data_IF_216159968060
#
_entry.id   IF_216159968060
#
_cell.length_a   1.000
_cell.length_b   1.000
_cell.length_c   1.000
_cell.angle_alpha   90.00
_cell.angle_beta   90.00
_cell.angle_gamma   90.00
#
_symmetry.space_group_name_H-M   'P 1'
#
loop_
_entity.id
_entity.type
_entity.pdbx_description
1 polymer ?
#
# COMPACT_ATOMS: atom_id res chain seq x y z
N UNK A 1 -58.69 -9.94 -46.73
CA UNK A 1 -57.89 -10.72 -48.03
C UNK A 1 -56.63 -9.57 -47.77
N UNK A 2 -55.48 -10.56 -47.92
CA UNK A 2 -53.86 -10.12 -47.81
C UNK A 2 -53.18 -9.19 -46.99
N UNK A 3 -52.33 -10.24 -46.73
CA UNK A 3 -51.29 -10.82 -47.22
C UNK A 3 -50.53 -11.21 -45.88
N UNK A 4 -49.74 -12.28 -45.43
CA UNK A 4 -49.23 -12.76 -44.32
C UNK A 4 -47.50 -12.10 -44.74
N UNK A 5 -46.69 -11.93 -43.92
CA UNK A 5 -45.20 -11.73 -44.12
C UNK A 5 -44.36 -12.05 -42.55
N UNK A 6 -44.04 -13.40 -42.47
CA UNK A 6 -43.05 -13.97 -41.48
C UNK A 6 -41.57 -13.22 -41.76
N UNK A 7 -41.14 -12.66 -40.66
CA UNK A 7 -39.23 -12.79 -40.92
C UNK A 7 -39.09 -12.96 -39.84
N UNK A 8 -38.59 -14.36 -39.47
CA UNK A 8 -38.03 -14.89 -38.01
C UNK A 8 -36.39 -14.92 -38.94
N UNK A 9 -35.33 -13.63 -38.03
CA UNK A 9 -33.91 -13.80 -37.68
C UNK A 9 -33.08 -12.89 -36.68
N UNK A 10 -33.38 -13.83 -35.51
CA UNK A 10 -32.14 -13.14 -34.72
C UNK A 10 -31.98 -13.56 -33.36
N UNK A 11 -31.34 -14.37 -32.69
CA UNK A 11 -31.10 -14.97 -31.50
C UNK A 11 -30.16 -14.10 -30.84
N UNK A 12 -29.82 -13.88 -30.13
CA UNK A 12 -28.03 -13.68 -29.25
C UNK A 12 -27.62 -12.65 -29.05
N UNK A 13 -28.41 -11.51 -28.26
CA UNK A 13 -27.44 -10.42 -26.97
C UNK A 13 -27.80 -10.41 -25.49
N UNK A 14 -27.41 -11.85 -25.27
CA UNK A 14 -26.89 -11.79 -23.44
C UNK A 14 -25.73 -10.95 -23.44
N UNK A 15 -25.34 -9.72 -22.82
CA UNK A 15 -24.49 -9.35 -22.36
C UNK A 15 -25.03 -8.07 -21.49
N UNK A 16 -24.84 -8.95 -20.05
CA UNK A 16 -24.02 -8.19 -18.54
C UNK A 16 -24.95 -6.42 -18.61
N UNK A 17 -26.16 -6.65 -17.89
CA UNK A 17 -26.65 -5.40 -16.82
C UNK A 17 -25.88 -5.59 -15.65
N UNK A 18 -24.70 -4.30 -16.02
CA UNK A 18 -23.98 -4.23 -14.85
C UNK A 18 -24.53 -3.34 -13.67
N UNK A 19 -24.67 -4.27 -12.65
CA UNK A 19 -24.85 -3.83 -11.05
C UNK A 19 -23.77 -2.84 -10.99
N UNK A 20 -24.33 -1.45 -10.92
CA UNK A 20 -23.32 -0.30 -11.00
C UNK A 20 -23.92 0.48 -9.30
N UNK A 21 -23.08 -0.01 -8.27
CA UNK A 21 -22.82 1.14 -7.12
C UNK A 21 -24.49 0.95 -6.30
N UNK A 22 -24.75 -0.30 -5.43
CA UNK A 22 -25.95 -0.22 -5.00
C UNK A 22 -25.47 1.28 -3.59
N UNK A 23 -25.92 2.25 -3.78
CA UNK A 23 -25.94 3.54 -2.76
C UNK A 23 -26.90 3.17 -1.82
N UNK A 24 -26.59 3.49 -0.75
CA UNK A 24 -27.61 3.08 0.48
C UNK A 24 -28.72 4.52 0.23
N UNK A 25 -28.19 5.45 -0.36
CA UNK A 25 -28.97 6.13 -0.91
C UNK A 25 -29.73 6.27 -2.71
N UNK A 26 -29.99 6.79 -3.36
CA UNK A 26 -29.78 6.41 -4.57
C UNK A 26 -29.23 7.96 -5.36
N UNK A 27 -28.37 8.02 -5.95
CA UNK A 27 -28.08 9.35 -6.95
C UNK A 27 -28.19 8.48 -8.51
N UNK A 28 -29.02 9.19 -8.94
CA UNK A 28 -29.41 8.52 -10.48
C UNK A 28 -28.45 9.95 -11.36
N UNK A 29 -27.19 10.02 -11.23
CA UNK A 29 -26.39 10.39 -11.86
C UNK A 29 -25.12 9.34 -11.86
N UNK A 30 -25.50 8.49 -13.17
CA UNK A 30 -24.73 7.71 -13.19
C UNK A 30 -23.43 7.89 -13.56
N UNK A 31 -22.72 7.02 -12.72
CA UNK A 31 -21.06 6.56 -13.12
C UNK A 31 -20.81 6.27 -14.33
N UNK A 32 -20.66 7.54 -15.05
CA UNK A 32 -19.89 7.25 -16.24
C UNK A 32 -18.61 7.04 -15.83
N UNK A 33 -18.05 5.78 -16.15
CA UNK A 33 -16.34 5.66 -16.47
C UNK A 33 -16.15 6.57 -17.50
N UNK A 34 -15.00 7.08 -17.41
CA UNK A 34 -14.55 7.63 -18.78
C UNK A 34 -13.82 6.44 -19.29
N UNK A 35 -13.84 6.11 -20.44
CA UNK A 35 -13.12 5.30 -21.16
C UNK A 35 -11.90 4.76 -20.67
N UNK A 36 -11.36 3.71 -19.65
CA UNK A 36 -10.24 3.69 -18.94
C UNK A 36 -9.01 4.06 -20.56
N UNK A 37 -8.94 5.27 -20.19
CA UNK A 37 -7.70 5.66 -20.97
C UNK A 37 -6.45 5.10 -20.31
N UNK A 38 -5.50 3.67 -21.12
CA UNK A 38 -4.48 3.54 -20.08
C UNK A 38 -3.50 4.97 -20.52
N UNK A 39 -3.21 5.53 -19.00
CA UNK A 39 -2.26 6.43 -19.20
C UNK A 39 -0.39 5.96 -19.33
N UNK A 40 -0.04 6.80 -19.73
CA UNK A 40 1.52 6.54 -19.81
C UNK A 40 1.79 6.40 -18.48
N UNK A 41 3.26 5.53 -18.31
CA UNK A 41 3.73 5.46 -17.01
C UNK A 41 4.10 6.37 -15.79
N UNK A 42 2.91 6.61 -15.39
CA UNK A 42 2.95 7.67 -14.10
C UNK A 42 4.41 7.95 -13.70
N UNK A 43 4.96 9.35 -13.43
CA UNK A 43 5.75 10.11 -13.32
C UNK A 43 6.05 9.91 -11.54
N UNK A 44 7.40 9.43 -11.50
CA UNK A 44 8.24 9.03 -10.38
C UNK A 44 8.44 10.76 -9.68
N UNK A 45 7.65 11.08 -8.35
CA UNK A 45 7.78 12.35 -7.71
C UNK A 45 8.39 12.01 -6.49
N UNK A 46 9.45 12.85 -6.04
CA UNK A 46 9.81 12.56 -4.73
C UNK A 46 9.57 13.64 -3.86
N UNK A 47 8.69 13.49 -2.42
CA UNK A 47 8.45 14.73 -1.81
C UNK A 47 10.29 15.51 -1.35
N UNK A 48 9.55 16.73 -1.41
CA UNK A 48 11.21 17.91 -0.85
C UNK A 48 11.20 17.70 0.47
N UNK A 49 10.03 17.28 1.41
CA UNK A 49 9.83 17.74 2.71
C UNK A 49 8.61 16.84 3.23
N UNK A 50 8.75 16.15 4.33
CA UNK A 50 7.89 15.31 5.12
C UNK A 50 7.55 15.48 6.69
N UNK A 51 6.48 15.45 7.09
CA UNK A 51 6.35 15.93 8.72
C UNK A 51 5.50 15.54 9.39
N UNK A 52 5.28 14.79 10.73
CA UNK A 52 3.88 14.21 10.49
C UNK A 52 2.87 15.05 11.02
N UNK A 53 1.27 14.49 10.92
CA UNK A 53 0.06 15.72 10.77
C UNK A 53 -1.28 14.93 12.15
N UNK A 54 -1.69 15.76 12.38
CA UNK A 54 -2.57 15.67 13.22
C UNK A 54 -4.17 15.10 12.21
N UNK A 55 -5.33 14.93 12.79
CA UNK A 55 -5.99 14.23 12.75
C UNK A 55 -6.84 15.83 11.64
N UNK A 56 -6.41 16.66 12.25
CA UNK A 56 -6.96 17.89 11.13
C UNK A 56 -5.82 18.47 10.45
N UNK A 57 -5.37 17.38 10.34
CA UNK A 57 -3.95 17.32 8.60
C UNK A 57 -3.19 18.86 8.96
N UNK A 58 -3.32 19.11 10.06
CA UNK A 58 -1.72 20.24 10.39
C UNK A 58 -0.41 19.63 11.09
N UNK A 59 0.43 19.96 10.59
CA UNK A 59 1.48 19.49 11.05
C UNK A 59 1.86 19.48 12.25
N UNK A 60 2.51 18.47 13.06
CA UNK A 60 3.06 18.41 14.20
C UNK A 60 4.44 18.21 14.23
N UNK A 61 5.39 19.03 14.52
CA UNK A 61 6.60 19.64 14.51
C UNK A 61 7.28 19.84 13.50
N UNK A 62 8.59 19.48 13.43
CA UNK A 62 9.47 20.16 12.06
C UNK A 62 9.36 19.75 11.02
N UNK A 63 9.03 20.01 9.67
CA UNK A 63 9.64 19.35 8.47
C UNK A 63 10.75 19.07 8.35
N UNK A 64 11.09 17.78 7.69
CA UNK A 64 12.48 16.97 7.50
C UNK A 64 12.40 16.87 5.95
N UNK A 65 13.72 17.93 5.84
CA UNK A 65 14.18 18.05 4.56
C UNK A 65 14.53 16.21 3.89
N UNK A 66 13.91 16.05 2.82
CA UNK A 66 14.28 15.11 2.15
C UNK A 66 14.81 15.23 0.65
N UNK A 67 15.36 16.71 0.32
CA UNK A 67 15.89 17.12 -0.66
C UNK A 67 17.26 16.70 -0.60
N UNK A 68 18.54 15.47 -0.50
CA UNK A 68 19.48 15.59 -0.73
C UNK A 68 20.25 14.49 0.79
N UNK A 69 19.00 14.22 1.28
CA UNK A 69 19.57 13.42 2.74
C UNK A 69 18.30 12.22 2.25
N UNK A 70 19.21 11.28 1.61
CA UNK A 70 18.29 9.89 1.14
C UNK A 70 18.19 9.05 2.59
N UNK A 71 16.37 9.09 2.55
CA UNK A 71 16.04 8.72 3.73
C UNK A 71 16.18 7.27 3.63
N UNK A 72 16.65 6.64 4.65
CA UNK A 72 17.55 5.06 5.00
C UNK A 72 16.27 4.48 3.92
N UNK A 73 16.70 3.85 2.80
CA UNK A 73 16.46 3.16 1.72
C UNK A 73 15.78 1.59 2.06
N UNK A 74 16.17 1.19 3.37
CA UNK A 74 16.63 -0.11 4.14
C UNK A 74 15.98 -0.26 5.32
N UNK A 75 14.61 0.39 5.40
CA UNK A 75 13.97 0.07 6.86
C UNK A 75 12.23 -0.13 6.55
N UNK A 76 12.19 -0.97 5.22
CA UNK A 76 11.02 -1.69 5.23
C UNK A 76 10.88 -2.97 5.15
N UNK A 77 10.66 -3.94 6.17
CA UNK A 77 11.19 -5.20 5.86
C UNK A 77 9.86 -6.44 5.87
N UNK A 78 8.64 -5.57 5.74
CA UNK A 78 7.11 -6.52 5.26
C UNK A 78 6.06 -5.84 4.96
N UNK A 79 5.52 -6.29 3.39
CA UNK A 79 4.37 -5.54 3.19
C UNK A 79 3.44 -5.76 4.46
N UNK A 80 2.86 -4.93 4.54
CA UNK A 80 1.76 -4.71 5.34
C UNK A 80 0.42 -4.59 4.35
N UNK A 81 0.52 -3.52 3.71
CA UNK A 81 -0.97 -3.01 3.09
C UNK A 81 -0.69 -3.41 1.82
N UNK A 82 -1.41 -3.97 0.68
CA UNK A 82 -0.97 -3.69 -1.55
C UNK A 82 -1.85 -3.40 -1.52
N UNK A 83 -2.19 -2.35 -2.09
CA UNK A 83 -3.19 -2.10 -3.16
C UNK A 83 -2.50 -1.16 -4.53
N UNK A 84 -1.51 -1.87 -4.86
CA UNK A 84 -1.05 -1.26 -5.88
C UNK A 84 0.10 -2.92 -6.78
N UNK A 85 -0.13 -3.98 -5.84
CA UNK A 85 0.57 -4.86 -6.30
C UNK A 85 1.88 -4.90 -6.76
N UNK A 86 2.95 -4.43 -5.67
CA UNK A 86 4.03 -4.33 -6.07
C UNK A 86 4.70 -5.65 -5.88
N UNK A 87 5.78 -6.46 -6.64
CA UNK A 87 6.48 -7.65 -6.41
C UNK A 87 7.23 -7.61 -5.10
N UNK A 88 7.42 -6.46 -4.70
CA UNK A 88 7.90 -6.40 -3.10
C UNK A 88 9.16 -5.44 -4.21
N UNK A 89 8.88 -4.80 -5.08
CA UNK A 89 9.69 -3.91 -5.59
C UNK A 89 9.46 -2.94 -6.01
N UNK A 90 9.16 -1.00 -6.42
CA UNK A 90 8.57 0.16 -6.76
C UNK A 90 7.55 -0.52 -7.69
N UNK A 91 6.29 -0.14 -7.26
CA UNK A 91 5.29 -0.04 -8.46
C UNK A 91 5.08 -0.06 -9.69
N UNK A 92 6.31 0.74 -10.44
CA UNK A 92 6.95 0.39 -12.05
C UNK A 92 7.69 -0.78 -12.04
N UNK A 93 8.19 -1.34 -11.28
CA UNK A 93 9.53 -2.45 -11.80
C UNK A 93 8.78 -4.01 -12.50
N UNK A 94 7.51 -3.67 -11.49
CA UNK A 94 6.34 -5.36 -12.06
C UNK A 94 4.90 -4.66 -12.25
N UNK A 95 4.77 -4.20 -12.95
CA UNK A 95 3.37 -4.61 -13.64
C UNK A 95 3.07 -6.24 -13.86
N UNK A 96 1.97 -6.82 -12.93
CA UNK A 96 2.08 -8.24 -12.54
C UNK A 96 0.93 -8.18 -14.55
N UNK A 97 1.82 -8.33 -15.29
CA UNK A 97 1.14 -8.84 -16.35
C UNK A 97 -0.47 -9.15 -16.41
N UNK A 98 -0.97 -8.94 -17.37
CA UNK A 98 -2.12 -9.50 -17.78
C UNK A 98 -1.79 -11.20 -17.40
N UNK A 99 -1.10 -11.98 -17.95
CA UNK A 99 -0.88 -13.24 -17.35
C UNK A 99 -1.33 -13.77 -16.09
N UNK A 100 -1.27 -12.80 -15.14
CA UNK A 100 -1.55 -13.22 -13.77
C UNK A 100 -3.12 -13.32 -12.76
N UNK A 101 -3.67 -12.62 -13.78
CA UNK A 101 -5.25 -12.04 -13.73
C UNK A 101 -6.59 -13.02 -14.57
N UNK A 102 -5.20 -13.96 -15.46
CA UNK A 102 -6.05 -14.53 -16.32
C UNK A 102 -6.78 -13.21 -17.46
N UNK A 103 -6.78 -14.24 -19.19
CA UNK A 103 -7.36 -13.76 -20.03
C UNK A 103 -8.89 -13.14 -19.87
N UNK A 104 -9.85 -13.69 -18.96
CA UNK A 104 -11.08 -13.04 -18.54
C UNK A 104 -11.55 -11.75 -18.22
N UNK A 105 -10.22 -11.34 -16.94
CA UNK A 105 -10.53 -10.28 -16.60
C UNK A 105 -10.03 -8.48 -17.21
N UNK A 106 -10.18 -8.88 -18.56
CA UNK A 106 -10.60 -7.91 -20.00
C UNK A 106 -9.74 -6.88 -19.98
N UNK A 107 -9.44 -6.25 -18.84
CA UNK A 107 -9.57 -4.47 -19.12
C UNK A 107 -7.81 -4.54 -17.81
N UNK A 108 -7.07 -5.50 -17.78
CA UNK A 108 -6.08 -6.04 -17.87
C UNK A 108 -5.58 -5.47 -16.24
N UNK A 109 -4.22 -5.36 -15.66
CA UNK A 109 -3.64 -5.11 -14.22
C UNK A 109 -3.78 -3.53 -14.44
N UNK A 110 -5.01 -2.81 -14.94
CA UNK A 110 -5.26 -1.68 -15.23
C UNK A 110 -5.01 -0.99 -14.12
N UNK A 111 -4.53 0.62 -14.32
CA UNK A 111 -4.63 1.61 -13.21
C UNK A 111 -5.76 2.10 -13.58
N UNK A 112 -6.79 2.81 -12.75
CA UNK A 112 -8.30 3.23 -12.63
C UNK A 112 -7.96 4.50 -12.34
N UNK A 113 -8.77 5.20 -12.85
CA UNK A 113 -8.66 6.59 -12.06
C UNK A 113 -10.62 6.94 -13.15
N UNK A 114 -11.24 7.76 -13.01
CA UNK A 114 -12.16 8.81 -13.39
C UNK A 114 -12.54 9.81 -14.02
N UNK A 115 -10.94 10.14 -14.71
CA UNK A 115 -10.56 10.78 -15.75
C UNK A 115 -10.45 12.18 -15.23
N UNK A 116 -9.62 12.96 -16.34
CA UNK A 116 -8.71 13.98 -15.86
C UNK A 116 -10.37 15.24 -15.57
N UNK A 117 -11.53 14.78 -16.00
CA UNK A 117 -12.30 16.42 -15.25
C UNK A 117 -12.96 15.65 -13.84
N UNK A 118 -12.46 14.47 -13.03
CA UNK A 118 -13.19 14.35 -11.90
C UNK A 118 -12.23 14.63 -11.14
N UNK A 119 -12.51 15.39 -9.91
CA UNK A 119 -11.51 15.07 -8.77
C UNK A 119 -12.30 14.79 -7.42
N UNK A 120 -11.81 14.10 -6.51
CA UNK A 120 -11.72 13.57 -5.76
C UNK A 120 -10.35 14.25 -4.56
N UNK A 121 -10.41 15.04 -3.76
CA UNK A 121 -9.55 15.89 -3.24
C UNK A 121 -9.42 14.83 -1.82
N UNK A 122 -10.52 14.45 -1.34
CA UNK A 122 -10.42 13.82 0.09
C UNK A 122 -11.27 12.22 0.19
N UNK A 123 -10.45 11.24 0.67
CA UNK A 123 -10.75 9.95 0.28
C UNK A 123 -10.76 9.13 1.76
N UNK A 124 -11.28 8.03 1.66
CA UNK A 124 -10.96 7.35 2.62
C UNK A 124 -11.21 5.71 2.09
N UNK A 125 -10.38 4.50 2.07
CA UNK A 125 -10.64 3.50 2.00
C UNK A 125 -10.24 2.26 3.48
N UNK A 126 -11.02 1.27 3.69
CA UNK A 126 -10.88 0.38 4.56
C UNK A 126 -9.55 -0.48 4.12
N UNK A 127 -8.81 -0.42 5.02
CA UNK A 127 -7.56 -1.75 4.67
C UNK A 127 -7.82 -2.86 5.39
N UNK A 128 -7.64 -3.96 5.57
CA UNK A 128 -7.68 -5.14 6.26
C UNK A 128 -5.98 -5.99 5.72
N UNK A 129 -4.61 -5.03 7.01
CA UNK A 129 -3.21 -5.71 7.08
C UNK A 129 -2.91 -6.92 6.98
N UNK A 130 -1.74 -7.35 6.92
CA UNK A 130 -0.95 -8.87 6.83
C UNK A 130 -1.12 -8.62 8.95
N UNK A 131 -1.28 -10.56 9.36
CA UNK A 131 -0.91 -10.27 10.67
C UNK A 131 0.00 -9.53 10.98
N UNK A 132 1.19 -9.94 10.59
CA UNK A 132 2.53 -9.61 10.57
C UNK A 132 3.11 -8.23 10.92
N UNK A 133 1.57 -7.17 10.62
CA UNK A 133 1.78 -5.74 10.95
C UNK A 133 1.29 -5.25 11.68
N UNK A 134 0.22 -6.36 12.61
CA UNK A 134 -0.91 -5.69 13.53
C UNK A 134 -0.22 -4.76 14.90
N UNK A 135 -0.35 -3.66 14.92
CA UNK A 135 0.05 -2.28 16.25
C UNK A 135 1.76 -2.04 15.56
N UNK A 136 2.25 -2.01 14.66
CA UNK A 136 3.53 -2.43 13.73
C UNK A 136 3.53 -0.76 13.53
N UNK A 137 4.49 0.08 13.97
CA UNK A 137 5.11 1.09 12.68
C UNK A 137 4.92 0.83 11.14
N UNK A 138 4.98 1.54 10.65
CA UNK A 138 4.94 1.96 9.23
C UNK A 138 6.10 2.57 8.87
N UNK A 139 7.36 1.78 8.17
CA UNK A 139 8.42 2.62 7.99
C UNK A 139 8.69 2.67 6.27
N UNK A 140 7.22 2.63 5.12
CA UNK A 140 7.68 2.87 4.03
C UNK A 140 6.22 3.18 3.28
N UNK A 141 5.74 3.76 3.11
CA UNK A 141 4.97 4.30 1.85
C UNK A 141 4.65 4.27 0.46
N UNK A 142 3.98 3.67 -0.33
CA UNK A 142 3.66 4.57 -1.68
C UNK A 142 2.49 4.50 -2.01
N UNK A 143 2.65 5.50 -2.73
CA UNK A 143 0.81 6.02 -3.80
C UNK A 143 1.01 6.60 -4.79
N UNK A 144 -0.34 6.33 -5.62
CA UNK A 144 -0.11 6.83 -6.83
C UNK A 144 -1.58 7.76 -6.76
N UNK A 145 -1.06 9.04 -7.77
CA UNK A 145 -2.61 10.19 -7.64
C UNK A 145 -2.32 10.55 -9.13
N UNK A 146 -3.90 11.44 -9.36
CA UNK A 146 -3.49 12.34 -10.24
C UNK A 146 -3.82 13.36 -9.67
N UNK A 147 -3.05 14.72 -10.24
CA UNK A 147 -2.85 15.67 -9.87
C UNK A 147 -3.09 16.82 -11.06
N UNK A 148 -4.34 17.99 -11.49
CA UNK A 148 -4.62 19.00 -11.99
C UNK A 148 -4.61 19.98 -11.55
N UNK A 149 -3.99 20.94 -12.30
CA UNK A 149 -3.95 22.36 -11.99
C UNK A 149 -4.49 23.40 -12.90
N UNK A 150 -6.15 23.58 -12.22
CA UNK A 150 -6.93 24.21 -13.55
C UNK A 150 -6.44 25.63 -13.54
N UNK A 151 -5.47 25.96 -14.68
CA UNK A 151 -5.34 27.12 -15.25
C UNK A 151 -4.14 27.68 -15.94
N UNK A 152 -3.80 27.52 -17.12
CA UNK A 152 -2.70 28.39 -17.47
C UNK A 152 -1.50 29.30 -16.14
N UNK A 153 -0.78 28.64 -15.85
CA UNK A 153 0.31 29.38 -15.07
C UNK A 153 0.53 29.14 -13.61
N UNK A 154 -0.42 28.28 -13.05
CA UNK A 154 -0.95 27.86 -11.90
C UNK A 154 -0.04 26.86 -11.17
N UNK A 155 0.54 27.39 -10.23
CA UNK A 155 2.07 27.04 -9.73
C UNK A 155 1.44 26.15 -8.16
N UNK A 156 0.44 25.62 -8.18
CA UNK A 156 -0.15 24.97 -6.86
C UNK A 156 0.95 24.04 -6.43
N UNK A 157 1.10 24.57 -5.27
CA UNK A 157 1.66 23.56 -4.56
C UNK A 157 1.37 21.69 -4.12
N UNK A 158 1.89 21.16 -4.73
CA UNK A 158 1.53 19.30 -4.11
C UNK A 158 1.32 19.20 -2.78
N UNK A 159 -0.08 18.80 -2.20
CA UNK A 159 0.90 18.14 -1.03
C UNK A 159 0.07 16.85 -0.58
N UNK A 160 0.40 15.79 -0.13
CA UNK A 160 -0.72 14.80 0.45
C UNK A 160 -0.41 14.33 1.67
N UNK A 161 -1.33 14.25 2.17
CA UNK A 161 -1.83 13.63 3.81
C UNK A 161 -2.20 12.41 3.63
N UNK A 162 -1.24 11.56 3.89
CA UNK A 162 -2.18 10.14 4.85
C UNK A 162 -2.11 9.83 6.29
N UNK A 163 -3.12 9.30 6.57
CA UNK A 163 -3.67 8.59 8.03
C UNK A 163 -3.78 7.81 8.05
N UNK A 164 -3.66 7.07 9.05
CA UNK A 164 -4.43 5.69 9.77
C UNK A 164 -5.45 5.49 10.79
N UNK A 165 -6.19 4.68 10.64
CA UNK A 165 -7.39 4.46 11.69
C UNK A 165 -7.53 3.24 12.12
N UNK A 166 -7.91 3.44 13.40
CA UNK A 166 -8.09 1.84 14.32
C UNK A 166 -9.17 1.04 13.49
N UNK A 167 -10.14 2.01 13.03
CA UNK A 167 -11.59 1.38 12.63
C UNK A 167 -12.21 2.36 11.50
N UNK A 168 -12.75 1.40 10.20
CA UNK A 168 -13.52 1.77 9.29
C UNK A 168 -15.09 0.64 10.02
N UNK A 169 -16.26 1.05 10.32
CA UNK A 169 -17.13 1.00 10.08
C UNK A 169 -18.02 1.16 8.93
N UNK A 170 -18.28 0.00 8.38
CA UNK A 170 -19.30 0.19 7.96
C UNK A 170 -20.72 1.46 6.84
N UNK A 171 -19.96 2.77 6.34
CA UNK A 171 -20.34 3.76 5.89
C UNK A 171 -21.15 4.29 7.47
N UNK A 172 -20.46 4.34 8.70
CA UNK A 172 -20.41 5.50 9.47
C UNK A 172 -19.69 5.90 9.96
N UNK A 173 -17.97 5.65 9.29
CA UNK A 173 -16.86 6.74 9.43
C UNK A 173 -15.95 5.56 10.28
N UNK A 174 -14.85 6.57 10.30
CA UNK A 174 -13.46 6.25 11.10
C UNK A 174 -13.45 6.46 12.20
N UNK A 175 -12.63 5.90 13.17
CA UNK A 175 -12.64 5.91 14.72
C UNK A 175 -11.02 5.69 14.83
N UNK A 176 -10.27 6.40 16.15
CA UNK A 176 -9.07 5.75 16.35
C UNK A 176 -7.68 6.20 15.51
N UNK A 177 -8.06 7.92 15.26
CA UNK A 177 -6.45 7.80 14.88
C UNK A 177 -5.57 7.80 15.32
N UNK A 178 -4.28 7.16 14.37
CA UNK A 178 -3.28 6.54 14.51
C UNK A 178 -1.74 7.74 14.42
N UNK A 179 -2.42 8.13 13.49
CA UNK A 179 -1.07 9.06 12.96
C UNK A 179 -1.62 9.40 11.39
N UNK A 180 -0.39 10.47 11.40
CA UNK A 180 -0.36 11.09 9.78
C UNK A 180 0.87 11.57 9.36
N UNK A 181 1.11 11.07 8.10
CA UNK A 181 2.22 11.86 7.41
C UNK A 181 1.48 12.72 6.18
N UNK A 182 2.23 14.23 6.72
CA UNK A 182 2.21 14.89 5.06
C UNK A 182 3.31 15.23 4.83
N UNK A 183 2.97 14.95 3.46
CA UNK A 183 4.44 15.48 2.18
C UNK A 183 3.92 16.33 1.69
N UNK A 184 5.11 17.11 0.99
CA UNK A 184 5.39 18.45 -0.14
C UNK A 184 6.08 17.94 -1.39
N UNK A 185 5.30 18.33 -2.20
CA UNK A 185 6.17 17.76 -3.61
C UNK A 185 6.73 18.88 -4.22
N UNK A 186 5.88 20.31 -3.72
CA UNK A 186 6.32 21.31 -4.50
C UNK A 186 5.28 21.49 -5.55
N UNK A 187 5.48 22.49 -6.23
CA UNK A 187 4.93 22.47 -7.62
C UNK A 187 4.92 21.23 -8.77
N UNK A 188 4.26 20.45 -8.54
CA UNK A 188 4.50 19.41 -9.77
C UNK A 188 4.47 19.86 -11.73
N UNK A 189 5.33 19.54 -12.14
CA UNK A 189 5.68 19.90 -13.72
C UNK A 189 4.18 19.43 -14.13
N UNK A 190 3.12 20.27 -14.72
CA UNK A 190 1.96 19.45 -15.42
C UNK A 190 2.45 18.85 -16.83
N UNK A 191 2.51 17.74 -17.55
CA UNK A 191 2.86 16.56 -17.91
C UNK A 191 2.53 17.24 -19.77
N UNK A 192 1.44 17.83 -19.25
CA UNK A 192 0.48 17.70 -20.53
C UNK A 192 -0.88 19.33 -19.97
N UNK A 193 -1.01 20.23 -20.86
CA UNK A 193 -1.83 21.17 -20.29
C UNK A 193 -3.01 20.79 -19.45
N UNK A 194 -3.17 19.25 -19.30
CA UNK A 194 -4.70 18.76 -18.64
C UNK A 194 -4.33 18.31 -17.09
N UNK A 195 -3.02 18.36 -16.13
CA UNK A 195 -2.75 17.63 -15.15
C UNK A 195 -1.36 16.28 -16.00
N UNK A 196 -1.64 15.66 -14.99
CA UNK A 196 -0.39 14.38 -14.60
C UNK A 196 -0.53 13.42 -13.66
N UNK A 197 -0.11 12.08 -14.59
CA UNK A 197 -0.60 10.85 -13.66
C UNK A 197 1.14 10.83 -12.45
N UNK A 198 1.27 11.12 -11.43
CA UNK A 198 2.29 10.93 -10.32
C UNK A 198 1.89 9.90 -8.95
N UNK A 199 3.51 9.59 -9.21
CA UNK A 199 3.96 8.20 -8.07
C UNK A 199 4.70 8.47 -7.13
N UNK A 200 4.68 8.15 -6.01
CA UNK A 200 5.74 8.18 -5.34
C UNK A 200 6.24 7.06 -4.18
N UNK A 201 7.37 6.97 -3.50
CA UNK A 201 8.15 5.69 -2.90
C UNK A 201 9.02 6.47 -1.73
N UNK A 202 8.33 6.63 -0.62
CA UNK A 202 9.38 6.95 0.40
C UNK A 202 8.94 6.13 1.69
N UNK A 203 10.53 6.47 2.11
CA UNK A 203 10.72 5.62 3.41
C UNK A 203 10.71 5.97 4.90
N UNK A 204 9.64 6.25 5.52
CA UNK A 204 9.81 6.80 6.64
C UNK A 204 10.49 6.91 7.84
N UNK A 205 11.17 6.23 7.98
CA UNK A 205 11.65 5.66 9.16
C UNK A 205 12.71 6.87 10.08
N UNK A 206 12.78 8.12 8.78
CA UNK A 206 14.08 9.10 9.40
C UNK A 206 13.21 9.82 10.02
N UNK A 207 12.24 10.29 9.47
CA UNK A 207 11.06 10.86 10.08
C UNK A 207 11.00 10.99 11.68
N UNK A 208 10.66 12.32 11.99
CA UNK A 208 10.99 12.58 13.63
C UNK A 208 9.09 11.85 14.08
N UNK A 209 9.51 10.53 14.54
CA UNK A 209 7.90 9.93 14.61
C UNK A 209 8.10 8.67 13.76
N UNK A 210 6.92 7.96 14.63
CA UNK A 210 6.22 6.52 13.42
C UNK A 210 4.46 6.60 13.23
N UNK A 211 3.58 6.17 12.69
CA UNK A 211 2.24 6.24 12.66
C UNK A 211 2.68 4.33 12.62
N UNK A 212 2.16 3.73 13.93
CA UNK A 212 1.40 2.45 13.85
C UNK A 212 0.57 2.27 13.05
N UNK A 213 0.26 0.61 12.54
CA UNK A 213 -0.61 0.40 11.94
C UNK A 213 -1.79 -0.18 13.19
N UNK A 214 -3.17 -0.29 12.55
CA UNK A 214 -4.17 -0.96 13.29
C UNK A 214 -3.41 -1.48 14.21
N UNK A 215 -4.09 -2.18 15.36
CA UNK A 215 -3.58 -3.26 16.20
C UNK A 215 -4.08 -4.24 16.72
N UNK A 216 -5.74 -4.52 15.63
CA UNK A 216 -6.09 -5.65 14.99
C UNK A 216 -5.60 -6.32 13.73
N UNK A 217 -4.97 -5.26 12.73
CA UNK A 217 -4.56 -5.32 11.54
C UNK A 217 -6.02 -5.11 10.68
N UNK A 218 -6.98 -4.35 10.91
CA UNK A 218 -7.98 -4.14 10.44
C UNK A 218 -8.16 -2.20 11.07
N UNK A 219 -8.41 -1.50 9.53
CA UNK A 219 -8.69 -0.09 9.42
C UNK A 219 -9.18 0.47 8.42
N UNK A 220 -8.89 1.58 8.58
CA UNK A 220 -9.03 2.43 7.45
C UNK A 220 -7.19 3.45 7.30
N UNK A 221 -7.48 3.95 5.88
CA UNK A 221 -6.39 4.44 5.60
C UNK A 221 -7.32 5.49 4.72
N UNK A 222 -7.00 7.15 5.21
CA UNK A 222 -7.26 8.30 4.55
C UNK A 222 -6.49 9.15 4.03
N UNK A 223 -6.78 9.70 2.77
CA UNK A 223 -5.70 10.57 2.27
C UNK A 223 -6.55 12.01 1.34
N UNK A 224 -5.95 12.81 1.73
CA UNK A 224 -6.08 14.25 1.18
C UNK A 224 -4.96 15.02 0.51
N UNK A 225 -5.45 15.79 -0.51
CA UNK A 225 -4.78 16.38 -1.45
C UNK A 225 -4.82 17.81 -1.17
N UNK A 226 -4.01 18.36 -0.80
CA UNK A 226 -3.54 19.62 -0.23
C UNK A 226 -2.76 20.86 -1.06
N UNK A 227 -3.20 21.87 -0.53
CA UNK A 227 -2.14 22.66 -1.00
C UNK A 227 -1.63 24.12 0.12
N UNK A 228 -0.76 24.66 0.07
CA UNK A 228 -0.26 26.09 0.96
C UNK A 228 -0.03 25.60 2.31
N UNK A 229 1.14 24.50 2.41
CA UNK A 229 1.51 23.71 3.73
C UNK A 229 0.49 23.51 3.98
N UNK A 230 -0.47 22.70 3.52
CA UNK A 230 -1.55 21.71 4.50
C UNK A 230 -2.81 22.62 4.58
N UNK A 231 -2.66 23.83 4.35
CA UNK A 231 -3.86 24.81 4.68
C UNK A 231 -5.50 24.81 4.28
N UNK A 232 -5.21 24.20 2.39
CA UNK A 232 -6.44 24.13 2.02
C UNK A 232 -6.26 23.30 0.88
N UNK A 233 -7.55 22.69 0.49
CA UNK A 233 -7.84 21.33 -0.44
C UNK A 233 -7.08 21.73 -2.07
N UNK A 234 -6.48 21.15 -2.89
CA UNK A 234 -6.34 21.03 -4.09
C UNK A 234 -7.33 21.15 -5.00
N UNK A 235 -7.34 22.71 -5.65
CA UNK A 235 -8.39 22.64 -6.67
C UNK A 235 -8.89 20.89 -7.74
N UNK A 236 -7.82 20.35 -8.44
CA UNK A 236 -8.52 19.21 -8.81
C UNK A 236 -7.33 17.84 -8.69
N UNK A 237 -7.66 17.26 -7.35
CA UNK A 237 -6.26 15.64 -7.81
C UNK A 237 -7.65 14.79 -7.36
N UNK A 238 -7.23 13.42 -7.56
CA UNK A 238 -7.72 12.13 -7.11
C UNK A 238 -6.94 11.27 -7.20
N UNK A 239 -7.25 9.69 -6.17
CA UNK A 239 -6.62 8.56 -6.22
C UNK A 239 -6.45 8.36 -7.69
N UNK A 240 -5.14 7.46 -7.90
CA UNK A 240 -5.08 6.50 -8.64
C UNK A 240 -5.96 4.81 -8.06
N UNK A 241 -6.83 4.44 -8.89
CA UNK A 241 -7.63 3.33 -7.94
C UNK A 241 -6.94 1.77 -8.69
N UNK A 242 -6.79 1.00 -7.74
CA UNK A 242 -6.24 -0.35 -8.03
C UNK A 242 -7.06 -1.19 -7.52
N UNK A 243 -6.87 -2.99 -8.02
CA UNK A 243 -7.69 -3.62 -7.39
C UNK A 243 -6.87 -4.80 -7.24
N UNK A 244 -6.86 -5.48 -5.73
CA UNK A 244 -5.83 -6.81 -5.44
C UNK A 244 -6.93 -7.85 -5.23
N UNK A 245 -8.02 -7.80 -5.73
CA UNK A 245 -8.72 -9.21 -5.46
C UNK A 245 -8.47 -10.50 -5.92
N UNK A 246 -7.43 -10.96 -5.48
CA UNK A 246 -6.44 -12.47 -5.62
C UNK A 246 -6.71 -13.17 -4.03
N UNK A 247 -7.57 -14.55 -4.40
CA UNK A 247 -7.47 -15.42 -2.91
C UNK A 247 -6.32 -15.50 -1.95
N UNK A 248 -4.99 -14.75 -2.71
CA UNK A 248 -3.52 -14.90 -1.96
C UNK A 248 -2.89 -13.35 -1.55
N UNK A 249 -3.91 -12.17 -1.87
CA UNK A 249 -3.38 -10.95 -1.93
C UNK A 249 -3.89 -10.47 0.14
N UNK A 250 -2.56 -10.47 1.09
CA UNK A 250 -2.66 -10.64 2.00
C UNK A 250 -3.69 -8.65 2.38
N UNK A 251 -3.79 -8.09 1.73
CA UNK A 251 -3.97 -7.02 2.03
C UNK A 251 -5.94 -6.68 1.30
N UNK A 252 -7.02 -7.08 1.97
CA UNK A 252 -8.09 -7.00 1.36
C UNK A 252 -8.86 -5.45 1.27
N UNK A 253 -9.82 -5.24 0.85
CA UNK A 253 -11.00 -3.98 0.91
C UNK A 253 -12.00 -4.42 0.95
N UNK A 254 -12.95 -4.14 1.20
CA UNK A 254 -14.67 -4.75 1.29
C UNK A 254 -15.32 -4.28 -0.26
N UNK A 255 -14.42 -2.91 -0.47
CA UNK A 255 -15.13 -1.90 -1.56
C UNK A 255 -15.30 -0.87 -1.15
N UNK A 256 -15.58 -0.55 0.26
CA UNK A 256 -16.48 0.58 0.67
C UNK A 256 -15.17 1.77 0.75
N UNK A 257 -15.30 2.72 -0.08
CA UNK A 257 -15.14 3.86 0.10
C UNK A 257 -15.47 5.28 -0.09
N UNK A 258 -15.02 6.07 0.67
CA UNK A 258 -15.61 7.14 0.97
C UNK A 258 -14.64 8.41 0.26
N UNK A 259 -15.83 8.83 -0.50
CA UNK A 259 -14.83 10.33 -1.29
C UNK A 259 -15.72 11.39 -1.63
N UNK A 260 -15.49 12.63 -1.43
CA UNK A 260 -15.35 14.17 -1.29
C UNK A 260 -15.90 14.58 -2.46
N UNK A 261 -17.14 14.15 -2.98
CA UNK A 261 -17.52 14.56 -4.29
C UNK A 261 -18.97 15.73 -4.57
N UNK A 262 -20.00 15.33 -3.35
CA UNK A 262 -21.04 16.15 -3.73
C UNK A 262 -21.14 16.48 -1.58
N UNK A 263 -20.98 17.83 -1.28
CA UNK A 263 -20.28 19.03 -2.59
C UNK A 263 -19.01 18.34 -1.94
N UNK A 264 -18.07 18.99 -2.85
CA UNK A 264 -16.21 18.96 -3.17
C UNK A 264 -15.98 19.99 -1.50
N UNK A 265 -15.66 19.86 -0.70
CA UNK A 265 -15.57 20.90 0.31
C UNK A 265 -14.52 20.46 1.67
N UNK A 266 -13.78 19.18 1.35
CA UNK A 266 -12.51 18.53 1.99
C UNK A 266 -13.23 18.19 3.52
N UNK A 267 -15.02 17.77 3.69
CA UNK A 267 -15.23 16.93 4.84
C UNK A 267 -16.15 15.81 3.85
N UNK A 268 -16.23 14.60 4.48
CA UNK A 268 -17.32 13.70 4.26
C UNK A 268 -18.00 13.69 5.00
N UNK A 269 -19.33 13.51 3.76
CA UNK A 269 -20.70 13.21 4.63
C UNK A 269 -21.08 11.86 4.22
N UNK A 270 -20.60 11.29 5.41
CA UNK A 270 -20.95 9.65 5.07
C UNK A 270 -22.28 8.83 4.75
N UNK A 271 -23.04 9.48 5.04
CA UNK A 271 -24.06 9.30 4.56
C UNK A 271 -24.40 9.56 2.79
N UNK A 272 -23.96 9.99 2.21
CA UNK A 272 -24.23 10.93 0.90
C UNK A 272 -22.93 9.93 0.27
N UNK A 273 -21.31 10.05 1.09
CA UNK A 273 -20.66 9.93 0.26
C UNK A 273 -19.64 8.62 0.51
N UNK A 274 -20.40 7.40 1.09
CA UNK A 274 -19.87 6.39 0.85
C UNK A 274 -20.22 5.71 -0.48
N UNK A 275 -19.75 4.61 -0.95
CA UNK A 275 -19.72 4.09 -2.29
C UNK A 275 -19.43 2.84 -1.87
N UNK A 276 -19.69 2.31 -2.72
CA UNK A 276 -19.85 0.60 -3.26
C UNK A 276 -18.70 0.58 -4.19
N UNK A 277 -17.13 0.50 -4.07
CA UNK A 277 -16.09 0.32 -5.36
C UNK A 277 -16.00 -1.18 -5.93
N UNK A 278 -17.11 -2.00 -5.50
CA UNK A 278 -17.21 -3.47 -5.79
C UNK A 278 -17.62 -3.53 -7.16
N UNK A 279 -16.92 -4.13 -8.04
CA UNK A 279 -17.50 -4.68 -9.30
C UNK A 279 -17.67 -5.73 -10.06
N UNK A 280 -18.93 -6.51 -10.57
CA UNK A 280 -19.65 -7.61 -10.76
C UNK A 280 -18.63 -7.92 -11.60
N UNK A 281 -17.49 -7.44 -12.08
CA UNK A 281 -16.46 -8.13 -12.95
C UNK A 281 -15.21 -8.13 -12.27
N UNK A 282 -14.33 -9.16 -12.87
CA UNK A 282 -12.91 -8.98 -12.39
C UNK A 282 -12.01 -7.36 -12.70
N UNK A 283 -11.55 -7.20 -11.55
CA UNK A 283 -11.21 -7.47 -10.49
C UNK A 283 -12.43 -6.98 -9.48
N UNK A 284 -12.82 -7.84 -8.23
CA UNK A 284 -13.94 -7.70 -7.42
C UNK A 284 -14.17 -5.98 -7.19
N UNK A 285 -13.27 -5.65 -6.69
CA UNK A 285 -12.76 -4.36 -5.72
C UNK A 285 -11.96 -3.50 -6.01
N UNK A 286 -12.29 -2.26 -6.39
CA UNK A 286 -11.47 -1.00 -6.65
C UNK A 286 -10.78 -0.13 -5.35
N UNK A 287 -9.92 0.07 -4.90
CA UNK A 287 -9.27 1.26 -3.44
C UNK A 287 -8.51 1.82 -4.28
N UNK A 288 -8.07 2.86 -3.42
CA UNK A 288 -6.90 3.69 -3.99
C UNK A 288 -5.65 3.12 -3.63
N UNK A 289 -4.70 3.43 -4.76
CA UNK A 289 -3.49 2.57 -5.08
C UNK A 289 -2.57 3.35 -4.10
N UNK A 290 -2.14 2.38 -3.30
CA UNK A 290 -1.53 2.59 -1.65
C UNK A 290 -1.22 1.36 -1.12
N UNK A 291 0.48 1.21 -1.17
CA UNK A 291 0.98 0.16 -0.33
C UNK A 291 1.47 0.92 0.47
N UNK A 292 1.89 -0.07 1.93
CA UNK A 292 2.56 0.26 3.11
C UNK A 292 3.43 -0.57 3.61
N UNK A 293 4.59 -0.51 4.10
CA UNK A 293 5.61 -1.36 4.49
C UNK A 293 5.33 -1.51 6.30
N UNK A 294 5.93 -2.59 7.20
CA UNK A 294 6.62 -2.55 8.30
C UNK A 294 7.60 -2.05 8.33
N UNK A 295 7.67 -0.37 9.68
CA UNK A 295 9.20 -0.58 9.62
C UNK A 295 9.92 -1.43 10.18
N UNK A 296 10.97 -1.87 9.20
CA UNK A 296 12.05 -2.74 9.20
C UNK A 296 12.86 -2.46 10.13
N UNK A 297 13.44 -3.27 11.17
CA UNK A 297 15.02 -2.68 12.10
C UNK A 297 15.92 -2.40 10.75
N UNK A 298 16.42 -1.40 10.88
CA UNK A 298 17.21 -0.68 9.65
C UNK A 298 18.20 -1.89 9.64
N UNK A 299 18.28 -2.35 8.05
CA UNK A 299 18.63 -3.48 7.90
C UNK A 299 19.99 -3.73 8.77
N UNK A 300 19.85 -4.25 9.79
CA UNK A 300 20.82 -4.84 10.60
C UNK A 300 21.42 -6.75 10.17
N UNK A 301 21.92 -6.59 9.04
CA UNK A 301 22.50 -8.00 8.30
C UNK A 301 22.15 -9.06 9.60
N UNK A 302 21.59 -10.39 10.03
CA UNK A 302 21.69 -10.82 10.66
C UNK A 302 23.09 -11.24 11.28
N UNK A 303 23.78 -10.72 12.08
CA UNK A 303 24.86 -11.57 12.88
C UNK A 303 25.11 -12.81 13.53
N UNK A 304 25.43 -13.43 12.55
CA UNK A 304 25.24 -15.33 12.99
C UNK A 304 26.58 -15.39 13.77
N UNK A 305 27.00 -15.76 14.92
CA UNK A 305 28.24 -16.61 15.43
C UNK A 305 27.73 -18.03 15.93
N UNK A 306 28.77 -18.70 15.90
CA UNK A 306 28.16 -20.20 16.16
C UNK A 306 29.43 -20.56 17.37
N UNK A 307 29.30 -21.16 18.23
CA UNK A 307 30.69 -22.09 19.18
C UNK A 307 30.24 -23.68 19.27
N UNK A 308 31.22 -24.40 19.10
CA UNK A 308 30.94 -25.63 20.11
C UNK A 308 31.64 -25.45 21.96
N UNK A 309 30.39 -26.29 22.22
CA UNK A 309 30.46 -26.25 23.78
C UNK A 309 30.33 -27.53 24.68
N UNK A 310 31.46 -28.63 24.75
CA UNK A 310 30.99 -30.03 25.40
C UNK A 310 30.12 -30.44 24.22
N UNK A 311 30.54 -30.92 23.01
CA UNK A 311 29.32 -31.89 21.75
C UNK A 311 28.43 -31.18 21.91
N UNK A 312 28.05 -29.51 22.78
CA UNK A 312 26.87 -28.99 21.55
C UNK A 312 27.60 -27.61 20.29
N UNK A 313 26.79 -27.76 19.43
CA UNK A 313 27.17 -26.09 18.56
C UNK A 313 25.81 -25.06 19.05
N UNK A 314 26.37 -24.07 19.54
CA UNK A 314 25.33 -22.73 20.51
C UNK A 314 25.63 -21.65 19.10
N UNK A 315 24.76 -22.21 18.02
CA UNK A 315 24.43 -20.54 17.51
C UNK A 315 23.64 -19.65 17.92
N UNK A 316 24.04 -18.34 17.93
CA UNK A 316 23.52 -17.27 17.98
C UNK A 316 23.47 -16.52 17.40
N UNK A 317 22.17 -15.67 16.88
CA UNK A 317 21.62 -14.72 16.09
C UNK A 317 22.06 -13.48 16.69
N UNK A 318 22.21 -12.55 16.29
CA UNK A 318 22.00 -10.62 16.62
C UNK A 318 21.35 -9.87 15.46
N UNK A 319 20.61 -9.07 15.82
CA UNK A 319 20.06 -7.97 15.17
C UNK A 319 19.07 -8.11 14.38
N UNK A 320 18.68 -9.39 14.56
CA UNK A 320 17.29 -9.37 13.56
C UNK A 320 16.15 -9.15 14.29
N UNK A 321 14.58 -9.39 12.91
CA UNK A 321 13.74 -8.61 13.43
C UNK A 321 13.47 -9.12 14.49
N UNK A 322 12.69 -8.97 15.69
CA UNK A 322 11.85 -9.28 16.76
C UNK A 322 10.44 -9.82 16.37
N UNK A 323 10.46 -11.49 16.56
CA UNK A 323 9.35 -11.95 16.01
C UNK A 323 9.53 -13.31 15.07
N UNK A 324 10.93 -12.54 14.02
CA UNK A 324 11.17 -13.48 12.99
C UNK A 324 11.41 -14.75 13.53
N UNK A 325 11.13 -15.93 12.47
CA UNK A 325 11.31 -17.44 12.70
C UNK A 325 12.71 -17.12 12.17
N UNK A 326 14.04 -17.59 12.97
CA UNK A 326 15.23 -18.08 11.71
C UNK A 326 15.28 -19.47 12.19
N UNK A 327 15.89 -19.78 11.01
CA UNK A 327 15.92 -21.50 10.60
C UNK A 327 17.25 -21.56 10.43
N UNK A 328 18.22 -22.97 10.87
CA UNK A 328 19.45 -22.63 11.35
C UNK A 328 19.53 -24.25 11.01
N UNK A 329 20.73 -24.19 10.14
CA UNK A 329 21.20 -25.89 9.48
C UNK A 329 22.58 -25.90 9.91
N UNK A 330 22.46 -26.95 10.40
CA UNK A 330 24.24 -27.91 11.06
C UNK A 330 24.70 -28.85 9.87
N UNK A 331 25.13 -28.79 9.07
CA UNK A 331 26.20 -29.55 8.02
C UNK A 331 25.07 -29.95 7.29
N UNK A 332 24.35 -29.42 6.60
CA UNK A 332 23.32 -29.56 5.63
C UNK A 332 22.11 -30.45 5.81
N UNK A 333 22.11 -30.59 6.76
CA UNK A 333 21.03 -32.11 7.78
C UNK A 333 20.77 -31.84 8.57
N UNK A 334 20.87 -30.95 9.86
CA UNK A 334 20.25 -30.77 11.06
C UNK A 334 19.40 -29.39 10.98
N UNK A 335 18.28 -29.06 10.69
CA UNK A 335 17.53 -27.72 11.13
C UNK A 335 16.60 -27.77 12.38
N UNK A 336 17.22 -26.50 12.92
CA UNK A 336 16.17 -25.87 13.92
C UNK A 336 15.57 -24.53 13.24
N UNK A 337 14.68 -24.22 13.99
CA UNK A 337 13.98 -22.77 14.09
C UNK A 337 13.25 -22.54 15.40
N UNK A 338 13.54 -21.06 15.38
CA UNK A 338 13.51 -20.35 16.70
C UNK A 338 13.22 -18.92 16.53
N UNK A 339 11.69 -18.40 17.06
CA UNK A 339 11.70 -17.31 16.96
C UNK A 339 12.52 -16.40 17.95
N UNK A 340 13.01 -15.28 17.14
CA UNK A 340 13.72 -13.84 17.29
C UNK A 340 12.97 -13.39 18.95
N UNK A 341 13.84 -13.29 19.62
CA UNK A 341 13.05 -12.61 21.40
C UNK A 341 13.06 -10.74 20.85
N UNK A 342 12.21 -10.62 21.67
CA UNK A 342 11.90 -8.73 21.51
C UNK A 342 13.23 -8.47 21.42
N UNK A 343 14.79 -8.59 22.14
CA UNK A 343 15.64 -7.72 22.19
C UNK A 343 16.28 -7.66 20.82
N UNK A 344 16.19 -8.23 19.85
CA UNK A 344 16.83 -8.86 18.57
C UNK A 344 18.02 -9.95 18.41
N UNK A 345 17.17 -10.57 19.70
CA UNK A 345 18.33 -12.08 19.75
C UNK A 345 17.91 -12.95 20.35
N UNK A 346 18.19 -14.69 19.14
CA UNK A 346 17.91 -15.52 19.38
C UNK A 346 19.23 -16.66 19.72
N UNK A 347 19.12 -17.76 19.82
CA UNK A 347 19.81 -19.05 20.92
C UNK A 347 19.48 -19.72 19.97
N UNK A 348 20.38 -20.72 18.79
CA UNK A 348 19.31 -21.87 18.61
C UNK A 348 20.59 -23.08 19.22
N UNK A 349 20.66 -24.04 19.89
CA UNK A 349 21.26 -25.35 20.41
C UNK A 349 21.34 -26.85 19.66
N UNK A 350 22.64 -27.01 18.93
CA UNK A 350 22.54 -28.71 18.53
C UNK A 350 23.08 -29.27 19.43
N UNK A 351 22.61 -30.32 19.76
CA UNK A 351 23.12 -31.33 21.13
C UNK A 351 23.58 -32.27 20.61
N UNK A 352 24.73 -33.42 20.70
CA UNK A 352 25.27 -34.38 20.25
C UNK A 352 26.04 -34.36 18.91
N UNK A 353 26.34 -33.03 19.44
CA UNK A 353 27.84 -33.00 17.97
C UNK A 353 28.69 -33.51 17.82
N UNK A 354 29.23 -34.28 17.10
CA UNK A 354 30.89 -35.06 17.02
C UNK A 354 31.78 -34.19 17.11
N UNK A 355 32.70 -34.73 17.62
CA UNK A 355 34.26 -33.84 17.00
C UNK A 355 34.76 -33.74 15.96
N UNK A 356 35.27 -32.68 15.55
CA UNK A 356 35.62 -31.84 14.21
C UNK A 356 35.10 -30.55 13.83
N UNK A 357 35.14 -30.57 11.90
CA UNK A 357 34.85 -29.34 11.57
C UNK A 357 33.33 -29.26 11.51
N UNK A 358 32.66 -28.01 11.57
CA UNK A 358 30.99 -28.33 11.97
C UNK A 358 30.80 -26.91 10.63
N UNK A 359 29.86 -26.88 9.98
CA UNK A 359 29.01 -25.56 9.23
C UNK A 359 27.85 -25.45 9.72
N UNK A 360 27.56 -24.13 10.10
CA UNK A 360 26.28 -24.08 10.31
C UNK A 360 25.85 -22.82 9.25
N UNK A 361 24.78 -22.84 9.15
CA UNK A 361 24.07 -21.99 7.52
C UNK A 361 22.87 -21.48 8.64
N UNK A 362 22.37 -20.51 8.28
CA UNK A 362 21.08 -19.77 8.49
C UNK A 362 20.48 -19.74 7.00
N UNK A 363 19.14 -20.36 6.58
CA UNK A 363 18.99 -20.86 5.10
C UNK A 363 17.80 -19.47 4.95
N UNK A 364 17.27 -18.65 5.42
CA UNK A 364 16.72 -17.06 5.22
C UNK A 364 17.68 -16.44 4.28
N UNK A 365 18.94 -16.11 4.76
CA UNK A 365 19.80 -14.86 4.43
C UNK A 365 21.28 -15.28 3.80
N UNK A 366 21.03 -17.22 3.83
CA UNK A 366 22.41 -17.70 3.30
C UNK A 366 23.62 -17.09 4.71
N UNK A 367 23.32 -17.08 5.50
CA UNK A 367 24.92 -16.76 6.06
C UNK A 367 25.23 -17.96 6.86
N UNK A 368 26.73 -18.20 6.82
CA UNK A 368 27.60 -19.21 6.93
C UNK A 368 28.72 -19.06 7.74
N UNK A 369 28.98 -20.10 8.75
CA UNK A 369 29.98 -19.57 9.35
C UNK A 369 30.40 -21.87 9.62
N UNK A 370 31.15 -21.74 9.71
CA UNK A 370 32.57 -22.68 9.94
C UNK A 370 33.08 -22.48 11.63
N UNK A 371 32.53 -23.98 12.09
CA UNK A 371 32.59 -23.79 13.58
C UNK A 371 33.36 -25.27 14.37
N UNK A 372 34.84 -25.28 14.19
CA UNK A 372 35.54 -26.14 15.23
C UNK A 372 35.10 -26.44 16.36
N UNK A 373 34.85 -28.21 16.18
CA UNK A 373 34.55 -28.79 17.86
C UNK A 373 35.91 -29.14 18.18
N UNK A 374 36.63 -29.10 19.01
CA UNK A 374 37.69 -30.12 19.61
C UNK A 374 37.08 -30.70 20.57
#
# INVERSE_FOLDING_TARGET
MKATMWVATGVLCLLISAGFAQQKGNPESGLRLPEPGAISMGQKVSPLRAVLADENRQPIGPWVDLTGNGVAEDCGAALCFDNVETNGRDVNESQPGDGYYGLDCGFGSGRWFFGPGFCDTYWIDDAAMTETCDGQDIGRIQHAFWWDVAGPGSSEQAMLYIGLYEDFNDCSGVAGFLGAFLFDFGPLPSSQDTGGYYYFDIHTCGLYGTIPAPADGRGAYEGAYLTADGGAFATCAQPMLWSTDKPLNYSAQSGLKFADINPRDGAIIYANECFDYGAATCPGVLGTATAMWQKGSPNVTPKLRAKCNNGSIIARIRDAAPGQLMTLELDGFRTRTKAVKANGRCKVRFDFVPAGPHTTRELENELMRNVPCE
#
